data_IF_686683955381
#
_entry.id   IF_686683955381
#
_cell.length_a   1.000
_cell.length_b   1.000
_cell.length_c   1.000
_cell.angle_alpha   90.00
_cell.angle_beta   90.00
_cell.angle_gamma   90.00
#
_symmetry.space_group_name_H-M   'P 1'
#
loop_
_entity.id
_entity.type
_entity.pdbx_description
1 polymer ?
#
# COMPACT_ATOMS: atom_id res chain seq x y z
N UNK A 1 3.64 3.70 28.32
CA UNK A 1 3.76 2.67 27.12
C UNK A 1 4.11 3.02 25.92
N UNK A 2 4.80 3.10 25.16
CA UNK A 2 5.61 3.49 23.68
C UNK A 2 5.13 2.03 22.74
N UNK A 3 3.72 2.66 21.56
CA UNK A 3 3.48 1.72 20.36
C UNK A 3 4.52 1.49 19.88
N UNK A 4 5.17 0.78 19.67
CA UNK A 4 6.05 -0.24 18.54
C UNK A 4 5.54 -0.36 17.37
N UNK A 5 5.71 0.09 16.41
CA UNK A 5 5.05 -0.56 15.34
C UNK A 5 6.04 -1.67 14.78
N UNK A 6 5.54 -2.45 13.64
CA UNK A 6 6.27 -3.29 12.60
C UNK A 6 7.20 -2.48 11.71
N UNK A 7 8.30 -3.40 11.49
CA UNK A 7 9.00 -2.17 9.95
C UNK A 7 7.93 -1.87 8.69
N UNK A 8 6.91 -3.09 8.87
CA UNK A 8 6.13 -2.87 7.71
C UNK A 8 5.28 -1.60 7.91
N UNK A 9 4.64 -1.46 9.01
CA UNK A 9 3.64 -0.08 9.55
C UNK A 9 4.77 1.14 9.88
N UNK A 10 5.94 1.00 10.06
CA UNK A 10 6.33 2.25 10.15
C UNK A 10 7.29 2.79 8.79
N UNK A 11 7.25 1.81 8.19
CA UNK A 11 7.12 2.33 6.84
C UNK A 11 6.40 2.97 6.05
N UNK A 12 4.77 2.27 6.28
CA UNK A 12 3.16 3.07 6.15
C UNK A 12 3.57 4.65 6.97
N UNK A 13 3.54 4.53 8.40
CA UNK A 13 3.87 5.58 8.90
C UNK A 13 4.33 6.49 8.63
N UNK A 14 5.93 6.70 8.00
CA UNK A 14 6.72 7.60 7.57
C UNK A 14 6.08 8.31 6.06
N UNK A 15 5.33 7.89 5.63
CA UNK A 15 4.92 8.54 4.48
C UNK A 15 3.62 9.20 4.65
N UNK A 16 3.05 9.38 5.88
CA UNK A 16 1.75 10.37 6.49
C UNK A 16 2.55 11.81 6.64
N UNK A 17 1.52 12.62 5.78
CA UNK A 17 1.63 14.33 5.67
C UNK A 17 1.57 14.46 7.24
N UNK A 18 2.65 14.98 7.71
CA UNK A 18 2.89 15.59 9.42
C UNK A 18 2.00 16.59 9.19
N UNK A 19 1.28 16.62 10.61
CA UNK A 19 0.59 17.92 10.60
C UNK A 19 -1.42 17.40 10.16
N UNK A 20 -1.27 16.72 9.44
CA UNK A 20 -2.60 16.33 8.58
C UNK A 20 -3.19 15.50 9.49
N UNK A 21 -4.63 15.33 9.40
CA UNK A 21 -5.46 14.39 9.69
C UNK A 21 -5.08 13.06 8.48
N UNK A 22 -5.02 12.05 9.73
CA UNK A 22 -5.46 10.62 9.13
C UNK A 22 -6.14 9.62 9.48
N UNK A 23 -6.63 9.37 8.13
CA UNK A 23 -7.73 7.73 7.81
C UNK A 23 -6.76 6.80 7.75
N UNK A 24 -7.02 6.16 8.90
CA UNK A 24 -6.47 4.52 8.58
C UNK A 24 -7.87 4.01 8.24
N UNK A 25 -7.42 3.03 7.09
CA UNK A 25 -8.88 2.20 6.63
C UNK A 25 -8.72 0.73 6.88
N UNK A 26 -9.48 0.13 7.18
CA UNK A 26 -9.04 -1.69 7.74
C UNK A 26 -7.90 -1.34 9.01
N UNK A 27 -8.26 -0.82 9.94
CA UNK A 27 -7.16 -0.58 10.88
C UNK A 27 -6.62 -1.91 12.01
N UNK A 28 -6.03 -2.54 11.70
CA UNK A 28 -5.71 -3.87 12.54
C UNK A 28 -5.09 -3.47 13.92
N UNK A 29 -6.16 -3.30 14.52
CA UNK A 29 -5.97 -3.25 16.25
C UNK A 29 -5.55 -1.54 16.45
N UNK A 30 -5.61 -0.80 15.53
CA UNK A 30 -5.40 0.89 16.07
C UNK A 30 -4.37 1.28 16.36
N UNK A 31 -2.96 0.17 15.69
CA UNK A 31 -1.52 0.25 16.18
C UNK A 31 -0.99 1.78 15.42
N UNK A 32 -1.32 1.87 13.58
CA UNK A 32 -1.32 2.83 13.07
C UNK A 32 -1.75 4.19 13.92
N UNK A 33 -2.90 4.35 13.76
CA UNK A 33 -3.21 5.84 13.99
C UNK A 33 -3.05 5.92 15.64
N UNK A 34 -2.78 5.18 16.56
CA UNK A 34 -2.38 5.54 17.90
C UNK A 34 -1.10 5.87 17.96
N UNK A 35 -0.19 5.19 16.89
CA UNK A 35 1.04 5.80 16.99
C UNK A 35 1.40 7.09 16.30
N UNK A 36 0.95 7.65 14.81
CA UNK A 36 1.00 8.57 14.74
C UNK A 36 0.59 9.88 15.72
N UNK A 37 -0.47 9.67 16.58
CA UNK A 37 -1.04 10.56 17.03
C UNK A 37 0.46 10.57 18.70
N UNK A 38 0.57 9.69 18.91
CA UNK A 38 1.12 9.44 20.47
C UNK A 38 2.77 10.22 19.73
N UNK A 39 3.27 9.98 18.90
CA UNK A 39 4.54 10.71 18.18
C UNK A 39 4.05 11.54 17.80
N UNK A 40 3.22 12.91 17.91
CA UNK A 40 3.06 14.32 17.46
C UNK A 40 2.73 14.14 15.82
N UNK A 41 2.94 12.98 15.15
CA UNK A 41 2.91 13.07 13.68
C UNK A 41 1.31 13.67 13.25
N UNK A 42 0.61 13.13 13.82
CA UNK A 42 -0.95 13.71 13.25
C UNK A 42 -1.90 14.23 14.48
N UNK A 43 -2.14 15.34 14.09
CA UNK A 43 -3.35 15.98 15.34
C UNK A 43 -4.20 14.96 15.81
N UNK A 44 -5.10 14.30 14.36
CA UNK A 44 -5.91 13.87 14.87
C UNK A 44 -5.67 12.67 13.83
N UNK A 45 -6.58 11.46 14.24
CA UNK A 45 -6.76 10.23 13.49
C UNK A 45 -7.68 9.82 13.23
N UNK A 46 -8.63 9.09 12.30
CA UNK A 46 -10.01 8.40 12.17
C UNK A 46 -9.41 6.69 12.03
N UNK A 47 -9.59 6.05 12.94
CA UNK A 47 -9.40 4.63 12.61
C UNK A 47 -10.91 4.03 12.33
N UNK A 48 -11.12 3.25 11.22
CA UNK A 48 -12.31 2.42 11.00
C UNK A 48 -11.85 0.73 10.22
N UNK A 49 -12.67 -0.43 10.67
CA UNK A 49 -12.41 -1.14 10.01
C UNK A 49 -14.51 -1.86 9.85
N UNK A 50 -14.25 -2.45 8.90
CA UNK A 50 -15.67 -3.20 8.89
C UNK A 50 -16.01 -4.28 10.14
N UNK A 51 -15.27 -4.65 10.85
CA UNK A 51 -15.59 -5.62 11.96
C UNK A 51 -15.46 -5.12 13.16
N UNK A 52 -16.14 -5.41 14.03
CA UNK A 52 -16.13 -5.01 15.45
C UNK A 52 -14.90 -4.97 16.57
N UNK A 53 -14.09 -6.39 16.28
CA UNK A 53 -13.14 -7.00 16.83
C UNK A 53 -11.82 -5.81 17.03
N UNK A 54 -11.42 -5.83 15.65
CA UNK A 54 -10.16 -5.18 15.52
C UNK A 54 -10.31 -3.68 16.32
N UNK A 55 -11.50 -3.07 16.19
CA UNK A 55 -11.90 -1.86 16.66
C UNK A 55 -11.88 -1.71 18.21
N UNK A 56 -12.33 -3.08 18.86
CA UNK A 56 -12.32 -3.34 20.51
C UNK A 56 -11.11 -2.90 21.01
N UNK A 57 -10.26 -4.18 19.98
CA UNK A 57 -9.06 -3.89 20.28
C UNK A 57 -8.06 -2.47 20.46
N UNK A 58 -8.80 -1.82 19.01
CA UNK A 58 -8.09 -0.10 18.90
C UNK A 58 -8.53 0.40 19.96
N UNK A 59 -10.22 0.51 20.31
CA UNK A 59 -10.09 0.87 21.98
C UNK A 59 -9.64 0.82 23.20
N UNK A 60 -9.17 -0.39 23.49
CA UNK A 60 -8.50 -0.84 24.43
C UNK A 60 -7.13 0.28 24.85
N UNK A 61 -6.68 0.07 23.30
CA UNK A 61 -5.29 0.86 23.39
C UNK A 61 -5.24 2.21 23.49
N UNK A 62 -6.21 2.94 22.61
CA UNK A 62 -6.60 4.30 22.99
C UNK A 62 -7.09 5.03 24.10
N UNK A 63 -7.50 4.08 24.83
CA UNK A 63 -8.26 4.46 26.14
C UNK A 63 -6.83 4.39 27.15
N UNK A 64 -6.25 2.99 26.84
CA UNK A 64 -4.89 2.86 28.09
C UNK A 64 -4.31 4.37 27.52
N UNK A 65 -3.97 4.64 26.60
CA UNK A 65 -2.99 5.91 26.37
C UNK A 65 -4.20 7.48 25.99
N UNK A 66 -5.14 7.78 26.94
CA UNK A 66 -5.68 8.73 27.20
C UNK A 66 -5.87 9.33 25.49
N UNK A 67 -6.31 8.88 24.30
CA UNK A 67 -6.01 9.31 23.22
C UNK A 67 -7.53 9.24 22.36
N UNK A 68 -8.70 9.27 23.15
CA UNK A 68 -10.16 8.76 22.86
C UNK A 68 -10.55 10.23 22.61
N UNK A 69 -9.68 11.82 22.53
CA UNK A 69 -10.55 12.96 22.28
C UNK A 69 -9.21 13.13 20.79
N UNK A 70 -8.49 12.05 20.35
CA UNK A 70 -7.55 12.37 19.35
C UNK A 70 -7.51 11.62 18.08
N UNK A 71 -8.38 10.32 18.40
CA UNK A 71 -8.87 9.22 17.81
C UNK A 71 -9.93 8.78 17.93
N UNK A 72 -10.95 8.63 16.46
CA UNK A 72 -11.80 8.12 16.23
C UNK A 72 -12.04 7.40 15.74
N UNK A 73 -13.13 6.19 16.67
CA UNK A 73 -13.32 4.81 15.60
C UNK A 73 -14.22 4.57 15.66
N UNK A 74 -14.32 3.94 14.03
CA UNK A 74 -15.68 3.96 13.35
C UNK A 74 -15.68 2.71 12.94
N UNK A 75 -16.77 2.33 13.23
CA UNK A 75 -17.02 0.59 12.00
C UNK A 75 -18.40 1.24 10.93
N UNK A 76 -17.63 0.86 9.56
CA UNK A 76 -17.96 1.50 8.83
C UNK A 76 -17.25 0.86 7.18
N UNK A 77 -17.42 0.35 6.12
CA UNK A 77 -17.04 0.00 4.92
C UNK A 77 -15.79 1.29 3.96
N UNK A 78 -14.75 0.63 4.22
CA UNK A 78 -14.02 1.65 3.32
C UNK A 78 -13.59 2.87 3.49
N UNK A 79 -14.14 4.11 2.52
CA UNK A 79 -14.24 5.12 2.71
C UNK A 79 -15.77 6.02 3.17
N UNK A 80 -16.06 4.88 2.95
CA UNK A 80 -18.12 5.36 3.17
C UNK A 80 -18.04 6.04 5.11
N UNK A 81 -17.51 6.11 5.57
CA UNK A 81 -17.22 6.61 7.00
C UNK A 81 -16.57 8.15 7.02
N UNK A 82 -16.44 8.52 6.30
CA UNK A 82 -15.74 9.73 5.98
C UNK A 82 -16.63 10.64 5.18
N UNK A 83 -16.55 11.76 5.53
CA UNK A 83 -16.81 13.14 4.51
C UNK A 83 -15.90 13.72 4.17
N UNK A 84 -15.98 14.26 3.09
CA UNK A 84 -15.05 14.96 1.84
C UNK A 84 -14.64 16.23 2.78
N UNK A 85 -13.02 16.08 2.42
CA UNK A 85 -12.62 17.02 3.58
C UNK A 85 -11.88 16.16 4.95
N UNK A 86 -12.33 15.77 5.79
CA UNK A 86 -12.63 15.26 6.95
C UNK A 86 -11.25 14.82 6.89
N UNK A 87 -10.38 14.36 6.28
CA UNK A 87 -9.14 13.53 6.35
C UNK A 87 -7.89 13.76 4.89
N UNK A 88 -7.11 14.20 5.56
CA UNK A 88 -6.14 14.87 4.45
C UNK A 88 -5.30 13.71 3.52
N UNK A 89 -4.60 12.61 4.85
CA UNK A 89 -3.76 11.43 4.60
C UNK A 89 -4.84 10.28 5.17
N UNK A 90 -5.06 8.95 3.57
CA UNK A 90 -5.50 8.42 3.90
C UNK A 90 -4.30 6.78 3.55
N UNK A 91 -4.23 6.30 4.65
CA UNK A 91 -3.40 4.91 5.09
C UNK A 91 -4.40 3.57 4.16
N UNK A 92 -4.25 2.90 3.65
CA UNK A 92 -4.89 1.35 3.74
C UNK A 92 -3.49 0.49 3.31
N UNK A 93 -3.68 -0.03 4.58
CA UNK A 93 -2.67 -0.83 4.47
C UNK A 93 -3.39 -2.76 4.94
N UNK A 94 -2.07 -3.38 4.61
CA UNK A 94 -2.91 -4.82 4.66
C UNK A 94 -3.58 -5.88 3.65
N UNK A 95 -4.03 -4.95 2.72
CA UNK A 95 -4.95 -5.51 1.77
C UNK A 95 -4.83 -5.96 0.10
N UNK A 96 -5.53 -6.84 -0.57
CA UNK A 96 -5.25 -6.92 -1.88
C UNK A 96 -5.03 -5.70 -2.87
N UNK A 97 -4.83 -5.56 -4.01
CA UNK A 97 -4.78 -4.30 -4.87
C UNK A 97 -5.99 -4.28 -5.21
N UNK A 98 -7.13 -5.26 -5.85
CA UNK A 98 -8.19 -5.01 -6.35
C UNK A 98 -8.85 -4.50 -5.06
N UNK A 99 -9.00 -5.12 -3.19
CA UNK A 99 -9.76 -4.45 -2.60
C UNK A 99 -9.51 -2.81 -2.35
N UNK A 100 -8.41 -2.97 -2.32
CA UNK A 100 -7.96 -1.22 -2.45
C UNK A 100 -8.36 0.27 -3.27
N UNK A 101 -8.48 -0.80 -4.21
CA UNK A 101 -9.01 -0.03 -5.54
C UNK A 101 -10.59 0.44 -5.46
N UNK A 102 -11.14 -1.04 -4.85
CA UNK A 102 -12.79 -1.02 -4.77
C UNK A 102 -13.08 0.41 -4.18
N UNK A 103 -12.21 0.57 -2.62
CA UNK A 103 -12.17 0.99 -1.69
C UNK A 103 -12.03 2.82 -1.98
N UNK A 104 -11.19 2.82 -2.80
CA UNK A 104 -11.10 3.54 -3.64
C UNK A 104 -11.93 4.64 -4.48
N UNK A 105 -12.03 3.57 -5.37
CA UNK A 105 -13.73 4.31 -6.12
C UNK A 105 -14.89 3.67 -5.66
N UNK A 106 -15.00 3.38 -4.45
CA UNK A 106 -16.43 3.56 -3.74
C UNK A 106 -16.62 5.13 -3.58
N UNK A 107 -15.99 5.76 -3.12
CA UNK A 107 -15.84 7.33 -2.43
C UNK A 107 -15.17 8.88 -3.26
N UNK A 108 -15.77 8.60 -4.47
CA UNK A 108 -14.74 9.80 -5.30
C UNK A 108 -15.16 11.20 -4.67
N UNK A 109 -15.67 11.51 -4.14
CA UNK A 109 -16.07 13.00 -3.73
C UNK A 109 -15.22 13.07 -2.20
N UNK A 110 -14.85 11.75 -1.49
CA UNK A 110 -13.60 12.00 -0.63
C UNK A 110 -12.39 12.15 -1.41
N UNK A 111 -12.36 11.59 -2.07
CA UNK A 111 -10.91 10.87 -2.64
C UNK A 111 -10.46 12.35 -3.53
N UNK A 112 -10.90 13.28 -4.09
CA UNK A 112 -10.33 14.44 -4.61
C UNK A 112 -10.19 15.19 -3.48
N UNK A 113 -10.45 15.45 -2.20
CA UNK A 113 -10.37 16.51 -1.35
C UNK A 113 -8.90 15.44 -0.52
N UNK A 114 -8.33 14.83 -1.19
CA UNK A 114 -7.57 14.11 -0.07
C UNK A 114 -5.92 14.55 -0.74
N UNK A 115 -5.02 14.61 0.10
CA UNK A 115 -3.68 15.05 -0.31
C UNK A 115 -2.75 13.75 -0.24
N UNK A 116 -2.90 13.06 0.70
CA UNK A 116 -1.63 11.71 0.53
C UNK A 116 -2.81 10.94 0.15
N UNK A 117 -2.25 10.07 -0.45
CA UNK A 117 -2.47 8.32 -0.02
C UNK A 117 -1.46 7.33 0.30
N UNK A 118 -1.49 6.69 1.42
CA UNK A 118 -0.55 5.50 1.80
C UNK A 118 -0.97 4.77 1.27
N UNK A 119 -0.34 3.37 0.58
CA UNK A 119 -1.08 2.46 0.24
C UNK A 119 -0.07 0.93 0.53
N UNK A 120 -0.56 0.36 1.09
CA UNK A 120 0.42 -1.10 1.44
C UNK A 120 -0.45 -2.13 0.57
N UNK A 121 -0.47 -2.71 -0.67
CA UNK A 121 -1.28 -3.77 -0.73
C UNK A 121 -0.59 -5.03 -0.55
N UNK A 122 -0.82 -6.18 0.08
CA UNK A 122 -0.32 -7.20 -0.21
C UNK A 122 0.09 -8.04 -1.28
N UNK A 123 -0.70 -7.87 -2.49
CA UNK A 123 -0.69 -8.05 -3.43
C UNK A 123 -1.17 -7.47 -5.00
N UNK A 124 -0.55 -7.79 -6.03
CA UNK A 124 -1.32 -6.78 -7.14
C UNK A 124 -1.02 -5.29 -7.15
N UNK A 125 0.30 -5.04 -6.76
CA UNK A 125 0.78 -4.51 -6.64
C UNK A 125 0.93 -3.33 -7.70
N UNK A 126 1.36 -3.96 -9.22
CA UNK A 126 1.22 -3.40 -10.73
C UNK A 126 -0.14 -3.00 -11.17
N UNK A 127 -1.17 -3.91 -10.68
CA UNK A 127 -2.97 -3.28 -10.68
C UNK A 127 -2.77 -2.45 -9.90
N UNK A 128 -2.30 -1.94 -9.22
CA UNK A 128 -2.60 -0.74 -8.22
C UNK A 128 -1.96 0.47 -8.83
N UNK A 129 -0.10 0.28 -8.98
CA UNK A 129 0.07 1.46 -9.86
C UNK A 129 -0.43 2.04 -11.06
N UNK A 130 -0.87 0.37 -12.07
CA UNK A 130 -1.49 1.19 -13.15
C UNK A 130 -3.38 2.19 -12.93
N UNK A 131 -3.75 1.61 -11.92
CA UNK A 131 -4.68 2.13 -11.50
C UNK A 131 -4.97 3.73 -11.08
N UNK A 132 -3.54 3.85 -10.03
CA UNK A 132 -3.10 5.12 -9.49
C UNK A 132 -2.86 6.05 -10.67
N UNK A 133 -2.02 5.50 -11.64
CA UNK A 133 -1.90 6.52 -12.97
C UNK A 133 -3.08 6.71 -14.14
N UNK A 134 -3.66 5.78 -13.83
CA UNK A 134 -5.20 5.70 -15.08
C UNK A 134 -6.29 7.22 -14.11
N UNK A 135 -5.94 7.17 -12.87
CA UNK A 135 -7.08 8.35 -12.13
C UNK A 135 -6.14 9.39 -11.58
N UNK A 136 -5.29 9.64 -12.28
CA UNK A 136 -4.76 10.89 -12.56
C UNK A 136 -3.54 10.81 -10.69
N UNK A 137 -3.49 9.68 -10.16
CA UNK A 137 -2.64 9.47 -8.86
C UNK A 137 -1.32 9.44 -9.15
N UNK A 138 -0.55 10.29 -9.01
CA UNK A 138 1.31 10.47 -8.81
C UNK A 138 2.10 9.93 -7.80
N UNK A 139 2.36 9.03 -8.16
CA UNK A 139 3.40 8.13 -7.09
C UNK A 139 4.61 9.12 -6.49
N UNK A 140 4.95 9.56 -5.79
CA UNK A 140 6.00 10.31 -5.09
C UNK A 140 6.72 9.93 -3.89
N UNK A 141 6.27 8.94 -3.81
CA UNK A 141 7.29 8.29 -2.69
C UNK A 141 7.05 6.38 -2.88
N UNK A 142 8.11 5.52 -2.20
CA UNK A 142 7.54 4.28 -2.58
C UNK A 142 8.70 3.63 -1.63
N UNK A 143 8.39 2.69 -0.74
CA UNK A 143 9.37 1.90 0.34
C UNK A 143 8.97 0.19 -0.20
N UNK A 144 10.08 -0.45 0.14
CA UNK A 144 10.40 -1.39 0.10
C UNK A 144 10.93 -2.18 1.34
N UNK A 145 9.85 -2.75 2.51
CA UNK A 145 10.56 -3.50 3.52
C UNK A 145 10.48 -5.04 3.34
N UNK A 146 11.49 -5.64 3.70
CA UNK A 146 11.53 -7.24 4.35
C UNK A 146 11.41 -7.37 5.50
N UNK A 147 10.30 -8.00 6.03
CA UNK A 147 9.82 -8.21 7.64
C UNK A 147 9.55 -9.81 7.31
N UNK A 148 9.67 -10.76 8.24
CA UNK A 148 9.17 -12.09 8.35
C UNK A 148 9.82 -12.96 6.74
N UNK A 149 10.90 -12.48 6.31
CA UNK A 149 10.93 -13.04 5.10
C UNK A 149 10.36 -12.70 3.85
N UNK A 150 9.09 -11.85 3.64
CA UNK A 150 8.51 -11.36 2.53
C UNK A 150 8.85 -9.97 2.64
N UNK A 151 8.71 -9.19 1.37
CA UNK A 151 9.04 -8.21 1.24
C UNK A 151 7.53 -7.25 0.55
N UNK A 152 7.18 -6.51 1.17
CA UNK A 152 6.41 -5.55 1.23
C UNK A 152 6.44 -4.40 0.40
N UNK A 153 6.02 -4.04 -0.58
CA UNK A 153 5.69 -2.46 -1.11
C UNK A 153 5.02 -1.43 -0.43
N UNK A 154 5.54 -0.32 -0.07
CA UNK A 154 4.34 0.71 0.36
C UNK A 154 4.43 1.69 -0.77
N UNK A 155 3.50 2.61 -1.00
CA UNK A 155 3.34 3.76 -1.98
C UNK A 155 2.92 4.69 -1.45
N UNK A 156 3.39 6.21 -1.16
CA UNK A 156 3.07 7.00 -1.60
C UNK A 156 2.53 7.46 -2.53
N UNK A 157 1.21 8.43 -2.76
CA UNK A 157 0.74 8.73 -4.02
C UNK A 157 0.10 9.95 -3.41
N UNK A 158 0.09 11.23 -4.53
CA UNK A 158 -0.88 12.14 -4.12
C UNK A 158 -1.76 12.79 -5.75
N UNK A 159 -2.65 13.57 -5.81
CA UNK A 159 -3.15 14.19 -6.81
C UNK A 159 -2.23 14.18 -8.07
N UNK A 160 -2.33 14.49 -9.15
CA UNK A 160 -1.18 14.65 -10.56
C UNK A 160 -1.44 13.65 -10.90
N UNK A 161 -1.29 13.95 -12.60
CA UNK A 161 -0.65 13.20 -14.09
C UNK A 161 0.51 12.85 -13.72
N UNK A 162 1.03 11.39 -13.90
CA UNK A 162 2.05 10.65 -14.17
C UNK A 162 1.67 9.71 -15.67
N UNK A 163 2.74 9.70 -15.96
CA UNK A 163 2.97 8.35 -16.97
C UNK A 163 4.21 6.95 -16.85
N UNK A 164 3.76 6.01 -16.63
CA UNK A 164 4.57 5.26 -16.38
C UNK A 164 4.42 4.11 -16.86
N UNK A 165 6.33 3.32 -17.23
CA UNK A 165 6.41 2.49 -18.36
C UNK A 165 5.79 0.92 -17.48
N UNK A 166 5.77 0.32 -18.38
CA UNK A 166 5.54 -1.28 -17.98
C UNK A 166 6.65 -1.71 -17.08
N UNK A 167 7.97 -1.48 -16.95
CA UNK A 167 9.30 -1.76 -15.83
C UNK A 167 8.54 -0.94 -14.60
N UNK A 168 8.21 0.32 -14.85
CA UNK A 168 8.10 1.29 -13.47
C UNK A 168 6.58 1.15 -13.00
N UNK A 169 5.65 -0.14 -13.62
CA UNK A 169 4.29 -0.47 -13.42
C UNK A 169 4.84 -1.74 -12.16
N UNK A 170 5.06 -2.58 -13.01
CA UNK A 170 6.04 -3.84 -12.70
C UNK A 170 6.89 -3.59 -11.46
N UNK A 171 7.59 -2.69 -11.37
CA UNK A 171 8.90 -2.63 -10.38
C UNK A 171 8.38 -1.43 -9.11
N UNK A 172 7.95 -0.09 -9.53
CA UNK A 172 8.46 0.97 -8.90
C UNK A 172 9.25 2.30 -9.45
N UNK A 173 8.77 3.55 -9.88
CA UNK A 173 9.36 4.05 -10.76
C UNK A 173 10.24 5.09 -9.38
N UNK A 174 9.53 4.85 -8.24
CA UNK A 174 10.31 5.35 -7.01
C UNK A 174 11.77 4.61 -7.06
N UNK A 175 11.05 3.46 -6.57
CA UNK A 175 11.72 2.06 -6.03
C UNK A 175 13.40 2.15 -6.94
N UNK A 176 12.79 2.10 -8.52
CA UNK A 176 14.00 2.31 -9.54
C UNK A 176 14.97 3.31 -9.46
N UNK A 177 14.45 4.77 -9.28
CA UNK A 177 14.66 6.30 -9.31
C UNK A 177 15.49 5.91 -8.41
N UNK A 178 15.62 5.86 -6.79
CA UNK A 178 16.30 5.79 -5.98
C UNK A 178 16.91 4.17 -5.57
N UNK A 179 17.33 3.42 -6.83
CA UNK A 179 17.97 2.38 -6.77
C UNK A 179 17.53 1.41 -5.10
N UNK A 180 16.97 1.37 -4.92
CA UNK A 180 16.52 1.06 -3.45
C UNK A 180 17.26 -0.06 -3.08
N UNK A 181 18.00 0.02 -1.78
CA UNK A 181 18.98 -0.92 -1.27
C UNK A 181 18.21 -2.59 -1.46
N UNK A 182 16.81 -2.69 -1.11
CA UNK A 182 16.41 -4.21 -1.45
C UNK A 182 16.50 -4.45 -2.86
N UNK A 183 16.18 -3.72 -3.58
CA UNK A 183 15.52 -3.89 -4.86
C UNK A 183 15.99 -4.86 -5.95
N UNK A 184 17.71 -5.20 -5.68
CA UNK A 184 18.06 -6.01 -6.25
C UNK A 184 17.25 -7.69 -5.75
N UNK A 185 17.78 -7.78 -4.39
CA UNK A 185 17.00 -8.95 -3.61
C UNK A 185 15.40 -9.22 -4.07
N UNK A 186 14.72 -8.26 -4.18
CA UNK A 186 13.28 -8.27 -4.47
C UNK A 186 12.89 -8.45 -5.83
N UNK A 187 13.73 -7.99 -6.75
CA UNK A 187 13.90 -8.54 -8.17
C UNK A 187 13.78 -9.88 -8.33
N UNK A 188 14.87 -10.80 -7.87
CA UNK A 188 15.58 -11.52 -7.50
C UNK A 188 14.35 -12.72 -7.13
N UNK A 189 13.74 -12.65 -5.92
CA UNK A 189 12.58 -13.29 -5.41
C UNK A 189 11.42 -13.20 -6.26
N UNK A 190 10.99 -11.71 -7.25
CA UNK A 190 10.11 -12.26 -7.85
C UNK A 190 10.11 -13.15 -9.36
N UNK A 191 11.54 -12.77 -9.86
CA UNK A 191 12.46 -13.59 -11.00
C UNK A 191 11.48 -14.88 -10.72
N UNK A 192 12.41 -15.39 -9.32
CA UNK A 192 12.57 -16.92 -9.26
C UNK A 192 11.18 -17.45 -8.90
N UNK A 193 10.02 -16.67 -8.50
CA UNK A 193 8.45 -16.70 -8.08
C UNK A 193 7.88 -16.92 -9.75
N UNK A 194 8.27 -16.08 -10.76
CA UNK A 194 8.18 -16.30 -11.92
C UNK A 194 8.26 -17.73 -12.89
N UNK A 195 9.63 -17.67 -12.15
CA UNK A 195 10.23 -19.11 -13.23
C UNK A 195 9.15 -20.08 -12.53
N UNK A 196 9.02 -20.65 -11.50
CA UNK A 196 8.39 -21.53 -10.64
C UNK A 196 6.92 -21.56 -11.20
N UNK A 197 6.36 -20.58 -11.90
CA UNK A 197 4.91 -20.37 -12.06
C UNK A 197 5.01 -21.04 -13.65
N UNK A 198 5.98 -20.52 -14.30
CA UNK A 198 6.33 -20.65 -15.50
C UNK A 198 6.93 -22.35 -15.57
N UNK A 199 7.28 -22.76 -14.81
CA UNK A 199 7.88 -24.52 -15.08
C UNK A 199 6.71 -25.29 -14.69
N UNK A 200 5.32 -24.73 -13.70
CA UNK A 200 4.60 -25.45 -13.71
C UNK A 200 3.67 -25.49 -15.21
N UNK A 201 3.60 -24.40 -15.95
CA UNK A 201 2.71 -24.50 -17.19
C UNK A 201 3.67 -24.92 -18.30
N UNK A 202 4.86 -25.84 -18.19
CA UNK A 202 5.07 -26.56 -19.40
C UNK A 202 4.45 -27.56 -19.88
N UNK A 203 3.85 -28.30 -18.66
CA UNK A 203 3.06 -29.35 -18.77
C UNK A 203 1.92 -29.29 -19.40
N UNK A 204 1.54 -28.26 -20.15
CA UNK A 204 -0.32 -28.23 -21.07
C UNK A 204 0.31 -27.58 -22.70
N UNK A 205 -0.05 -28.04 -23.15
CA UNK A 205 -0.44 -27.88 -24.84
C UNK A 205 -0.97 -26.89 -25.37
N UNK A 206 -1.83 -26.20 -24.50
CA UNK A 206 -2.73 -25.70 -24.89
C UNK A 206 -2.99 -23.91 -25.45
N UNK A 207 -3.40 -23.69 -26.44
CA UNK A 207 -3.15 -22.06 -26.80
C UNK A 207 -3.04 -20.94 -25.85
N UNK A 208 -3.81 -21.17 -24.61
CA UNK A 208 -3.84 -20.23 -23.14
C UNK A 208 -2.35 -20.45 -22.93
N UNK A 209 -2.30 -21.70 -22.68
CA UNK A 209 -0.66 -22.10 -21.92
C UNK A 209 0.27 -21.34 -22.19
N UNK A 210 0.15 -21.30 -23.68
CA UNK A 210 1.71 -20.92 -24.66
C UNK A 210 1.71 -19.43 -24.04
N UNK A 211 0.36 -18.52 -24.57
CA UNK A 211 0.25 -17.18 -24.30
C UNK A 211 0.78 -17.18 -22.98
N UNK A 212 0.18 -17.38 -21.83
CA UNK A 212 0.99 -17.01 -20.33
C UNK A 212 2.36 -17.63 -20.28
N UNK A 213 2.81 -18.40 -20.97
CA UNK A 213 3.98 -18.56 -20.92
C UNK A 213 5.17 -17.92 -21.64
N UNK A 214 4.41 -16.96 -22.54
CA UNK A 214 4.98 -15.92 -23.70
C UNK A 214 4.95 -14.55 -22.22
N UNK A 215 3.97 -14.39 -21.80
CA UNK A 215 3.68 -13.13 -21.17
C UNK A 215 5.33 -13.30 -19.87
N UNK A 216 5.19 -14.63 -18.89
CA UNK A 216 5.97 -14.88 -17.78
C UNK A 216 6.98 -14.72 -18.53
N UNK A 217 7.66 -15.17 -19.56
CA UNK A 217 9.39 -15.01 -20.23
C UNK A 217 9.25 -13.51 -20.43
N UNK A 218 8.33 -12.21 -21.21
CA UNK A 218 8.68 -11.29 -21.27
C UNK A 218 8.65 -10.52 -19.71
N UNK A 219 7.60 -10.64 -18.99
CA UNK A 219 7.68 -10.01 -17.74
C UNK A 219 9.54 -10.84 -17.11
N UNK A 220 9.94 -11.89 -17.14
CA UNK A 220 11.13 -12.57 -16.26
C UNK A 220 12.32 -11.47 -17.35
N UNK A 221 12.27 -11.10 -18.34
CA UNK A 221 13.15 -10.14 -19.00
C UNK A 221 13.04 -9.25 -19.14
N UNK A 222 11.98 -8.35 -18.62
CA UNK A 222 12.31 -6.71 -18.60
C UNK A 222 12.55 -6.90 -17.20
N UNK A 223 12.34 -7.70 -15.89
CA UNK A 223 13.17 -7.93 -14.72
C UNK A 223 14.47 -7.85 -14.60
N UNK A 224 15.09 -8.91 -15.41
CA UNK A 224 16.43 -8.88 -15.52
C UNK A 224 17.19 -7.63 -15.71
N UNK A 225 16.37 -7.14 -17.06
CA UNK A 225 17.07 -5.49 -17.83
C UNK A 225 17.04 -4.80 -16.65
N UNK A 226 16.16 -4.68 -16.05
CA UNK A 226 15.77 -3.45 -15.05
C UNK A 226 16.93 -3.80 -13.64
N UNK A 227 17.52 -5.22 -13.30
CA UNK A 227 18.21 -5.65 -12.52
C UNK A 227 19.60 -5.25 -12.56
N UNK A 228 20.05 -4.98 -13.80
CA UNK A 228 21.37 -5.02 -14.67
C UNK A 228 21.43 -3.28 -14.86
N UNK A 229 20.62 -2.47 -14.82
CA UNK A 229 20.52 -0.92 -14.40
C UNK A 229 20.69 -0.69 -13.25
N UNK A 230 20.66 -1.03 -11.95
CA UNK A 230 21.19 -1.06 -10.51
C UNK A 230 22.28 -0.61 -10.13
#
# INVERSE_FOLDING_TARGET
MKIKLSSRLAAVASMVLKGSVNADIGTDHGYLPTYLVSQGICPYAIASDVSQGPLNAAKDIVELLALEKKIDLRLGDGLKVLSPGEAETICIAGMGASTIIKILEGSPDVLIQVKRLVLQPMRGTSQLRRWLMEHEWKIIDEELVLEGGVFYEIIGAQLGKCCLTEAEIEVGPVLMKKRHPLLKKYLQEKITSLKCIGSNMERGNAPGVKRKQSEVNARISMLKQVMECL
#
